data_IF_427401270913
#
_entry.id   IF_427401270913
#
_cell.length_a   1.000
_cell.length_b   1.000
_cell.length_c   1.000
_cell.angle_alpha   90.00
_cell.angle_beta   90.00
_cell.angle_gamma   90.00
#
_symmetry.space_group_name_H-M   'P 1'
#
loop_
_entity.id
_entity.type
_entity.pdbx_description
1 polymer ?
#
# COMPACT_ATOMS: atom_id res chain seq x y z
N UNK A 1 -8.10 -29.92 -15.46
CA UNK A 1 -7.13 -28.67 -14.70
C UNK A 1 -7.37 -28.10 -13.45
N UNK A 2 -6.49 -27.70 -12.48
CA UNK A 2 -7.17 -27.23 -11.39
C UNK A 2 -7.50 -25.92 -11.45
N UNK A 3 -8.36 -25.55 -11.37
CA UNK A 3 -8.82 -23.96 -10.84
C UNK A 3 -7.82 -23.15 -9.78
N UNK A 4 -6.84 -22.57 -10.27
CA UNK A 4 -6.13 -21.61 -8.95
C UNK A 4 -6.85 -20.84 -8.39
N UNK A 5 -7.22 -21.44 -7.44
CA UNK A 5 -7.49 -20.27 -6.34
C UNK A 5 -7.24 -19.11 -6.18
N UNK A 6 -7.55 -17.88 -6.41
CA UNK A 6 -7.10 -16.65 -6.35
C UNK A 6 -7.02 -16.02 -5.14
N UNK A 7 -5.48 -16.14 -4.45
CA UNK A 7 -5.79 -15.83 -2.77
C UNK A 7 -6.27 -14.38 -3.03
N UNK A 8 -7.43 -14.24 -2.04
CA UNK A 8 -7.84 -12.76 -1.37
C UNK A 8 -6.52 -12.15 -1.13
N UNK A 9 -5.69 -12.06 -0.59
CA UNK A 9 -4.25 -11.34 -0.45
C UNK A 9 -3.74 -10.35 -1.19
N UNK A 10 -4.10 -10.15 -2.31
CA UNK A 10 -3.62 -9.79 -3.64
C UNK A 10 -4.74 -8.51 -3.85
N UNK A 11 -5.91 -8.19 -3.19
CA UNK A 11 -6.68 -7.18 -3.85
C UNK A 11 -6.80 -5.81 -2.44
N UNK A 12 -5.53 -6.00 -1.59
CA UNK A 12 -5.46 -5.09 -0.54
C UNK A 12 -4.12 -4.42 -0.25
N UNK A 13 -3.62 -4.65 -1.74
CA UNK A 13 -2.04 -3.61 -1.95
C UNK A 13 -2.12 -2.59 -2.33
N UNK A 14 -1.53 -1.08 -1.87
CA UNK A 14 -2.09 -0.26 -2.02
C UNK A 14 -1.35 0.11 -3.63
N UNK A 15 -2.25 1.42 -4.42
CA UNK A 15 -1.28 0.91 -5.28
C UNK A 15 -0.18 1.63 -5.73
N UNK A 16 -0.02 2.56 -5.19
CA UNK A 16 1.23 3.26 -5.02
C UNK A 16 2.51 2.54 -4.36
N UNK A 17 3.56 2.52 -4.50
CA UNK A 17 4.90 1.17 -4.02
C UNK A 17 5.52 2.74 -2.64
N UNK A 18 5.27 1.90 -1.53
CA UNK A 18 5.52 2.66 -0.39
C UNK A 18 7.59 2.93 -0.46
N UNK A 19 8.30 1.94 -1.39
CA UNK A 19 9.68 2.08 -1.69
C UNK A 19 9.87 3.23 -2.17
N UNK A 20 9.24 3.77 -3.39
CA UNK A 20 9.13 5.26 -3.57
C UNK A 20 9.12 6.07 -2.76
N UNK A 21 8.03 5.99 -1.84
CA UNK A 21 7.92 7.20 -0.89
C UNK A 21 8.85 7.06 0.64
N UNK A 22 9.76 5.81 0.20
CA UNK A 22 10.93 5.83 1.42
C UNK A 22 12.03 6.65 0.78
N UNK A 23 12.14 5.95 -0.43
CA UNK A 23 13.49 6.80 -1.22
C UNK A 23 13.24 8.23 -1.71
N UNK A 24 12.37 9.06 -1.88
CA UNK A 24 12.36 10.54 -2.15
C UNK A 24 10.56 10.89 -2.09
N UNK A 25 10.64 11.05 -0.73
CA UNK A 25 8.75 11.59 -0.36
C UNK A 25 8.92 13.02 -1.12
N UNK A 26 10.03 13.69 -1.22
CA UNK A 26 9.15 15.19 -1.79
C UNK A 26 9.24 14.86 -3.81
N UNK A 27 9.63 14.37 -4.23
CA UNK A 27 9.58 13.68 -5.53
C UNK A 27 8.27 13.58 -5.73
N UNK A 28 7.65 12.27 -4.67
CA UNK A 28 5.94 11.64 -5.14
C UNK A 28 5.23 12.67 -4.83
N UNK A 29 5.45 13.65 -3.64
CA UNK A 29 4.73 14.32 -3.75
C UNK A 29 3.97 15.33 -4.56
N UNK A 30 5.21 16.26 -5.13
CA UNK A 30 5.71 16.66 -6.31
C UNK A 30 4.67 16.34 -7.42
N UNK A 31 4.92 15.31 -7.72
CA UNK A 31 4.10 14.28 -9.02
C UNK A 31 3.01 13.97 -8.95
N UNK A 32 2.18 13.34 -7.56
CA UNK A 32 1.19 13.91 -7.48
C UNK A 32 -0.01 14.82 -7.55
N UNK A 33 0.72 15.74 -7.10
CA UNK A 33 0.31 17.38 -7.54
C UNK A 33 -0.07 17.71 -8.80
N UNK A 34 0.56 16.91 -9.98
CA UNK A 34 0.69 17.03 -11.28
C UNK A 34 -0.73 16.62 -11.93
N UNK A 35 -1.38 16.20 -11.00
CA UNK A 35 -2.91 15.20 -11.10
C UNK A 35 -4.22 16.16 -11.65
N UNK A 36 -4.91 16.00 -12.59
CA UNK A 36 -6.23 17.15 -11.92
C UNK A 36 -6.45 17.12 -10.66
N UNK A 37 -7.20 18.59 -10.59
CA UNK A 37 -7.31 18.85 -9.05
C UNK A 37 -6.53 18.03 -8.10
N UNK A 38 -5.40 18.82 -7.92
CA UNK A 38 -4.67 18.47 -6.90
C UNK A 38 -5.07 19.05 -5.31
N UNK A 39 -5.04 17.86 -4.65
CA UNK A 39 -5.59 17.13 -3.73
C UNK A 39 -4.25 17.20 -2.49
N UNK A 40 -4.37 17.11 -1.37
CA UNK A 40 -3.75 16.39 -0.56
C UNK A 40 -3.85 15.05 -0.33
N UNK A 41 -3.54 14.72 -1.25
CA UNK A 41 -3.92 12.72 -1.67
C UNK A 41 -3.18 12.12 -0.39
N UNK A 42 -1.69 12.89 0.17
CA UNK A 42 -1.10 12.09 1.23
C UNK A 42 -0.82 12.96 2.46
N UNK A 43 -1.25 12.64 3.74
CA UNK A 43 -0.85 13.28 4.26
C UNK A 43 0.60 13.01 5.03
N UNK A 44 1.19 13.72 4.42
CA UNK A 44 2.64 13.62 4.83
C UNK A 44 3.42 13.66 6.15
N UNK A 45 2.47 14.47 7.58
CA UNK A 45 3.26 14.37 8.56
C UNK A 45 2.97 13.16 9.44
N UNK A 46 1.82 12.58 8.85
CA UNK A 46 1.71 11.08 9.39
C UNK A 46 1.89 10.53 8.65
N UNK A 47 2.57 10.09 7.49
CA UNK A 47 3.39 8.97 6.79
C UNK A 47 5.09 9.25 7.02
N UNK A 48 5.60 10.41 8.06
CA UNK A 48 7.05 10.83 8.23
C UNK A 48 6.46 10.40 10.05
N UNK A 49 5.69 10.53 10.67
CA UNK A 49 5.38 10.30 12.13
C UNK A 49 5.35 8.39 11.92
N UNK A 50 4.62 7.52 11.44
CA UNK A 50 4.65 6.60 10.82
C UNK A 50 6.15 5.80 10.57
N UNK A 51 6.68 6.28 9.80
CA UNK A 51 7.82 5.58 9.15
C UNK A 51 9.05 5.87 10.41
N UNK A 52 9.14 7.22 10.84
CA UNK A 52 9.78 7.07 11.98
C UNK A 52 9.86 6.69 13.04
N UNK A 53 8.45 6.14 13.99
CA UNK A 53 8.19 5.39 14.57
C UNK A 53 8.42 3.60 14.41
N UNK A 54 7.83 3.20 12.96
CA UNK A 54 8.58 2.19 12.70
C UNK A 54 10.16 1.81 12.77
N UNK A 55 11.28 2.72 12.06
CA UNK A 55 12.35 2.83 12.29
C UNK A 55 12.90 2.65 13.39
N UNK A 56 12.80 3.65 14.69
CA UNK A 56 13.06 3.34 16.17
C UNK A 56 12.58 2.03 16.67
N UNK A 57 11.43 1.44 16.14
CA UNK A 57 11.15 0.56 16.97
C UNK A 57 11.78 -0.64 16.06
N UNK A 58 11.96 -0.93 14.73
CA UNK A 58 12.74 -1.69 14.34
C UNK A 58 14.45 -1.62 14.84
N UNK A 59 14.87 -0.83 14.53
CA UNK A 59 16.36 -0.51 15.28
C UNK A 59 16.45 -1.39 16.87
N UNK A 60 15.52 -1.09 17.61
CA UNK A 60 15.37 -1.07 19.21
C UNK A 60 15.24 -2.95 19.16
N UNK A 61 14.10 -3.16 17.76
CA UNK A 61 13.69 -4.97 17.87
C UNK A 61 15.11 -5.30 17.87
N UNK A 62 15.84 -5.03 17.17
CA UNK A 62 17.25 -5.49 16.37
C UNK A 62 17.92 -5.76 17.70
N UNK A 63 18.16 -4.56 18.18
CA UNK A 63 19.32 -4.46 19.62
C UNK A 63 18.55 -5.74 20.63
N UNK A 64 17.80 -5.66 21.10
CA UNK A 64 17.05 -6.46 21.98
C UNK A 64 17.27 -7.99 21.36
N UNK A 65 17.11 -8.09 20.28
CA UNK A 65 17.65 -9.69 19.82
C UNK A 65 19.11 -9.82 19.86
N UNK A 66 20.23 -8.48 19.96
CA UNK A 66 21.42 -9.29 20.17
C UNK A 66 21.92 -9.08 21.21
N UNK A 67 20.95 -8.30 22.27
CA UNK A 67 20.88 -8.40 23.75
C UNK A 67 20.53 -9.77 24.26
N UNK A 68 19.22 -10.59 24.28
CA UNK A 68 18.83 -11.68 24.17
C UNK A 68 19.88 -12.76 23.77
N UNK A 69 20.47 -12.75 22.88
CA UNK A 69 21.63 -13.58 22.26
C UNK A 69 22.91 -13.67 23.02
N UNK A 70 23.20 -12.59 23.17
CA UNK A 70 24.19 -12.75 24.36
C UNK A 70 24.07 -13.15 25.68
N UNK A 71 23.26 -12.57 25.99
CA UNK A 71 22.79 -12.88 27.82
C UNK A 71 22.41 -14.55 27.56
N UNK A 72 21.77 -15.12 26.48
CA UNK A 72 21.66 -16.28 26.44
C UNK A 72 22.99 -17.14 26.44
N UNK A 73 23.78 -16.97 25.74
CA UNK A 73 25.00 -17.42 25.79
C UNK A 73 25.66 -17.11 27.28
N UNK A 74 25.71 -16.41 28.22
CA UNK A 74 26.35 -15.75 28.90
C UNK A 74 25.45 -17.23 30.20
N UNK A 75 24.05 -17.32 29.99
CA UNK A 75 23.43 -18.38 31.14
C UNK A 75 24.20 -19.69 30.43
N UNK A 76 24.09 -20.28 29.36
CA UNK A 76 24.77 -21.37 29.25
C UNK A 76 26.12 -21.71 29.99
N UNK A 77 27.21 -20.55 29.94
CA UNK A 77 28.47 -20.62 30.75
C UNK A 77 28.28 -20.41 31.78
N UNK A 78 27.23 -19.80 32.68
CA UNK A 78 27.03 -19.79 33.95
C UNK A 78 26.48 -21.14 34.65
N UNK A 79 25.30 -21.56 33.90
CA UNK A 79 25.15 -22.98 34.47
C UNK A 79 26.10 -24.18 34.28
N UNK A 80 26.82 -23.62 33.77
CA UNK A 80 28.26 -24.57 33.61
C UNK A 80 29.27 -24.65 34.39
N UNK A 81 29.30 -23.68 35.35
CA UNK A 81 30.37 -23.20 36.19
C UNK A 81 29.14 -23.46 37.40
N UNK A 82 28.00 -23.78 37.49
CA UNK A 82 27.49 -24.19 38.87
C UNK A 82 26.48 -23.12 39.10
N UNK A 83 27.13 -21.90 38.65
CA UNK A 83 26.45 -20.46 39.51
C UNK A 83 24.90 -20.09 39.02
N UNK A 84 24.17 -20.99 39.94
CA UNK A 84 22.67 -21.50 39.07
C UNK A 84 22.15 -20.23 39.35
N UNK A 85 22.65 -19.60 40.77
CA UNK A 85 21.69 -17.64 41.17
C UNK A 85 21.84 -16.77 40.34
N UNK A 86 23.38 -16.89 39.77
CA UNK A 86 23.60 -15.66 38.87
C UNK A 86 22.84 -15.65 37.30
N UNK A 87 22.56 -17.05 37.12
CA UNK A 87 21.81 -17.46 35.69
C UNK A 87 20.55 -17.66 35.94
N UNK A 88 19.84 -17.22 37.40
CA UNK A 88 18.42 -17.27 37.17
C UNK A 88 17.92 -15.18 37.09
N UNK A 89 19.31 -14.98 37.79
CA UNK A 89 19.37 -12.99 37.54
C UNK A 89 19.78 -12.82 36.06
N UNK A 90 20.31 -13.56 35.14
CA UNK A 90 20.29 -13.04 33.75
C UNK A 90 19.09 -13.90 32.88
N UNK A 91 18.30 -14.79 33.64
CA UNK A 91 17.18 -15.30 33.07
C UNK A 91 15.96 -14.73 33.32
N UNK A 92 15.64 -13.94 34.53
CA UNK A 92 15.35 -13.03 34.43
C UNK A 92 15.15 -11.58 33.82
N UNK A 93 16.16 -11.30 33.05
CA UNK A 93 16.10 -10.37 32.36
C UNK A 93 16.19 -10.37 30.88
N UNK A 94 16.28 -11.71 30.58
CA UNK A 94 15.64 -12.32 29.03
C UNK A 94 14.20 -12.40 29.25
N UNK A 95 13.55 -12.95 30.28
CA UNK A 95 12.26 -12.46 30.59
C UNK A 95 12.21 -11.28 30.03
N UNK A 96 12.21 -10.09 30.92
CA UNK A 96 11.79 -9.06 30.68
C UNK A 96 12.02 -8.09 28.69
N UNK A 97 13.55 -8.66 28.57
CA UNK A 97 13.51 -8.69 26.80
C UNK A 97 12.84 -9.01 25.99
N UNK A 98 11.92 -10.33 26.30
CA UNK A 98 10.92 -11.18 25.63
C UNK A 98 9.69 -10.17 25.75
N UNK A 99 9.03 -9.83 26.48
CA UNK A 99 7.74 -8.95 27.38
C UNK A 99 7.85 -7.88 26.04
N UNK A 100 9.44 -7.12 25.91
CA UNK A 100 9.44 -5.89 25.22
C UNK A 100 9.14 -6.42 23.59
N UNK A 101 10.20 -7.45 23.50
CA UNK A 101 9.66 -7.70 21.72
C UNK A 101 8.57 -8.09 21.20
N UNK A 102 7.95 -8.89 22.44
CA UNK A 102 6.49 -9.04 21.94
C UNK A 102 5.82 -7.80 22.00
N UNK A 103 5.81 -6.80 23.14
CA UNK A 103 5.26 -5.53 22.68
C UNK A 103 5.68 -4.67 21.54
N UNK A 104 6.97 -5.12 21.09
CA UNK A 104 7.18 -4.11 19.33
C UNK A 104 6.73 -5.30 18.65
N UNK A 105 6.67 -6.14 18.62
CA UNK A 105 5.91 -7.17 17.49
C UNK A 105 4.45 -6.66 17.34
N UNK A 106 3.48 -6.64 18.20
CA UNK A 106 2.19 -6.15 18.50
C UNK A 106 2.36 -4.82 17.45
N UNK A 107 3.13 -3.48 18.19
CA UNK A 107 3.13 -1.88 17.71
C UNK A 107 3.58 -2.06 16.04
N UNK A 108 4.43 -2.42 15.42
CA UNK A 108 4.88 -2.71 14.36
C UNK A 108 3.62 -3.65 13.88
N UNK A 109 3.15 -4.39 13.86
CA UNK A 109 1.60 -4.62 12.96
C UNK A 109 0.93 -3.66 13.14
N UNK A 110 0.29 -3.21 14.18
CA UNK A 110 -0.59 -1.59 14.49
C UNK A 110 0.02 -0.65 13.27
N UNK A 111 0.97 -0.31 13.19
CA UNK A 111 1.87 0.51 11.86
C UNK A 111 1.75 0.14 10.80
N UNK A 112 1.85 -1.28 10.59
CA UNK A 112 1.93 -1.60 9.40
C UNK A 112 0.05 -1.64 8.82
N UNK A 113 -0.53 -2.23 9.45
CA UNK A 113 -2.00 -1.27 9.26
C UNK A 113 -2.35 0.50 9.07
N UNK A 114 -2.45 0.74 9.86
CA UNK A 114 -1.99 2.58 10.09
C UNK A 114 -1.32 2.95 8.66
N UNK A 115 -0.28 2.43 8.47
CA UNK A 115 0.73 2.67 7.00
C UNK A 115 -0.29 2.44 5.93
N UNK A 116 -0.76 1.24 5.51
CA UNK A 116 -1.64 0.23 4.87
C UNK A 116 -2.79 1.34 4.90
N UNK A 117 -3.54 1.58 5.48
CA UNK A 117 -4.78 2.60 5.15
C UNK A 117 -4.61 3.86 4.43
N UNK A 118 -3.16 4.76 5.29
CA UNK A 118 -2.51 5.98 4.79
C UNK A 118 -2.91 6.19 3.38
N UNK A 119 -1.78 4.62 2.96
CA UNK A 119 -1.79 4.64 1.41
C UNK A 119 -3.05 3.61 0.41
N UNK A 120 -3.97 3.89 1.25
CA UNK A 120 -5.23 2.91 0.15
C UNK A 120 -5.65 4.13 -0.28
N UNK A 121 -5.72 5.33 0.43
CA UNK A 121 -6.44 6.81 -0.25
C UNK A 121 -5.47 7.21 -1.66
N UNK A 122 -3.98 6.91 -1.20
CA UNK A 122 -3.49 7.67 -2.61
C UNK A 122 -3.36 6.91 -3.84
N UNK A 123 -3.89 7.55 -4.77
CA UNK A 123 -3.79 7.22 -5.91
C UNK A 123 -2.35 7.25 -6.70
N UNK A 124 -1.90 6.27 -7.77
CA UNK A 124 -0.74 6.22 -8.33
C UNK A 124 -0.49 7.32 -8.85
N UNK A 125 0.71 7.30 -9.00
CA UNK A 125 1.44 8.41 -9.64
C UNK A 125 1.60 8.49 -11.09
N UNK A 126 1.35 9.72 -11.77
CA UNK A 126 1.55 9.68 -13.20
C UNK A 126 3.04 9.73 -13.64
N UNK A 127 2.97 8.57 -14.79
CA UNK A 127 3.86 8.28 -15.10
C UNK A 127 4.27 9.82 -16.16
N UNK A 128 5.92 9.72 -16.17
CA UNK A 128 6.47 11.31 -16.82
C UNK A 128 6.27 11.94 -17.74
N UNK A 129 5.93 11.04 -18.96
CA UNK A 129 5.39 11.30 -19.93
C UNK A 129 4.02 11.60 -20.40
N UNK A 130 3.23 11.73 -19.44
CA UNK A 130 1.65 12.49 -19.07
C UNK A 130 1.86 13.85 -18.79
N UNK A 131 1.61 14.69 -19.91
CA UNK A 131 1.46 16.06 -20.07
C UNK A 131 0.38 16.18 -18.90
N UNK A 132 1.10 17.68 -18.05
CA UNK A 132 0.19 18.01 -16.91
C UNK A 132 -1.15 19.62 -17.36
N UNK A 133 -2.64 18.91 -17.35
CA UNK A 133 -3.75 19.47 -17.60
C UNK A 133 -4.34 19.24 -17.06
N UNK A 134 -5.73 20.54 -17.09
CA UNK A 134 -7.05 20.36 -16.32
C UNK A 134 -7.66 19.77 -16.98
N UNK A 135 -7.54 18.96 -18.26
CA UNK A 135 -8.71 18.63 -19.30
C UNK A 135 -7.83 17.67 -20.61
N UNK A 136 -9.07 17.01 -21.23
CA UNK A 136 -8.78 16.43 -22.25
C UNK A 136 -7.77 17.80 -23.43
N UNK A 137 -8.41 18.40 -23.16
CA UNK A 137 -7.27 19.64 -24.30
C UNK A 137 -6.22 19.72 -24.27
N UNK A 138 -5.62 19.46 -23.32
CA UNK A 138 -4.10 19.11 -22.80
C UNK A 138 -3.36 17.34 -23.17
N UNK A 139 -4.27 16.74 -23.87
CA UNK A 139 -3.95 15.25 -24.31
C UNK A 139 -2.82 15.41 -25.50
N UNK A 140 -1.93 14.40 -25.40
CA UNK A 140 -0.93 14.71 -26.86
C UNK A 140 -1.52 13.28 -27.37
N UNK A 141 -1.45 13.10 -28.75
CA UNK A 141 -1.44 12.25 -29.39
C UNK A 141 0.04 11.58 -29.39
N UNK A 142 0.06 10.64 -28.98
CA UNK A 142 1.17 9.74 -28.90
C UNK A 142 1.65 8.81 -30.54
N UNK A 143 0.42 8.58 -31.12
CA UNK A 143 0.50 7.43 -32.14
C UNK A 143 -0.70 7.33 -32.60
N UNK A 144 -0.92 7.52 -34.02
CA UNK A 144 -2.03 7.39 -34.99
C UNK A 144 -2.03 6.03 -35.71
N UNK A 145 -2.96 5.15 -35.80
CA UNK A 145 -2.04 4.00 -36.46
C UNK A 145 -3.62 3.46 -37.39
N UNK A 146 -3.68 3.22 -38.55
CA UNK A 146 -4.69 2.84 -39.87
C UNK A 146 -5.60 4.12 -40.12
N UNK A 147 -6.74 4.21 -40.89
CA UNK A 147 -7.26 5.01 -41.14
C UNK A 147 -8.71 4.81 -40.56
N UNK A 148 -9.34 6.12 -40.35
CA UNK A 148 -10.52 6.42 -40.11
C UNK A 148 -11.79 6.05 -40.83
N UNK A 149 -12.43 5.13 -40.31
CA UNK A 149 -13.27 5.02 -41.75
C UNK A 149 -14.70 6.17 -42.02
N UNK A 150 -14.94 7.00 -43.02
CA UNK A 150 -16.11 7.39 -43.11
C UNK A 150 -17.16 7.09 -43.25
N UNK A 151 -18.76 7.01 -42.79
CA UNK A 151 -19.54 6.48 -43.00
C UNK A 151 -20.36 7.22 -43.74
N UNK A 152 -21.66 7.12 -44.82
CA UNK A 152 -22.42 8.05 -45.15
C UNK A 152 -23.73 8.05 -45.00
N UNK A 153 -23.88 7.36 -43.66
CA UNK A 153 -25.34 7.46 -42.50
C UNK A 153 -24.45 7.79 -41.23
N UNK A 154 -26.10 8.19 -40.72
CA UNK A 154 -25.61 8.95 -39.02
C UNK A 154 -25.05 7.89 -38.11
N UNK A 155 -23.65 7.94 -37.29
CA UNK A 155 -23.76 6.79 -36.65
C UNK A 155 -24.35 6.90 -35.23
N UNK A 156 -24.57 5.60 -35.02
CA UNK A 156 -25.11 5.20 -33.33
C UNK A 156 -24.57 4.77 -32.87
N UNK A 157 -24.68 5.14 -31.30
CA UNK A 157 -23.65 4.48 -30.44
C UNK A 157 -24.53 3.03 -29.98
N UNK A 158 -24.18 2.73 -28.53
CA UNK A 158 -24.62 0.80 -28.28
C UNK A 158 -25.79 1.43 -27.56
N UNK A 159 -26.14 2.82 -26.92
CA UNK A 159 -27.22 2.91 -26.00
C UNK A 159 -28.09 3.08 -26.98
N UNK A 160 -28.01 3.90 -28.37
CA UNK A 160 -28.94 4.22 -29.31
C UNK A 160 -30.09 2.79 -30.25
N UNK A 161 -28.67 2.24 -29.84
CA UNK A 161 -28.82 0.70 -30.88
C UNK A 161 -30.18 0.00 -29.72
N UNK A 162 -29.06 0.00 -28.68
CA UNK A 162 -29.47 -1.25 -27.24
C UNK A 162 -31.02 -1.16 -26.88
N UNK A 163 -31.63 0.20 -27.12
CA UNK A 163 -32.82 0.73 -26.63
C UNK A 163 -34.19 0.02 -27.42
N UNK A 164 -33.34 0.05 -28.78
CA UNK A 164 -34.09 -0.43 -29.88
C UNK A 164 -34.17 -2.20 -29.74
N UNK A 165 -33.02 -2.72 -29.32
CA UNK A 165 -33.21 -3.94 -29.12
C UNK A 165 -33.59 -4.79 -27.70
N UNK A 166 -34.11 -3.71 -26.99
CA UNK A 166 -34.59 -4.32 -25.89
C UNK A 166 -33.84 -4.55 -24.59
N UNK A 167 -32.91 -3.21 -24.68
CA UNK A 167 -31.71 -2.93 -23.51
C UNK A 167 -32.22 -2.44 -22.44
N UNK A 168 -32.97 -2.21 -21.36
CA UNK A 168 -33.59 -1.23 -20.75
C UNK A 168 -32.95 -0.91 -19.44
N UNK A 169 -32.07 0.45 -20.03
CA UNK A 169 -30.66 0.90 -18.84
C UNK A 169 -31.37 1.53 -17.57
N UNK A 170 -32.91 2.03 -17.99
CA UNK A 170 -33.81 2.26 -16.51
C UNK A 170 -33.92 1.59 -15.61
N UNK A 171 -34.70 0.54 -16.22
CA UNK A 171 -35.25 -0.80 -15.45
C UNK A 171 -33.76 -1.19 -14.65
N UNK A 172 -32.82 -1.63 -15.72
CA UNK A 172 -31.53 -2.48 -15.28
C UNK A 172 -30.73 -1.60 -14.03
N UNK A 173 -31.01 -0.16 -14.07
CA UNK A 173 -30.02 0.67 -12.96
C UNK A 173 -30.97 0.17 -11.47
N UNK A 174 -32.48 0.30 -11.86
CA UNK A 174 -33.42 0.76 -10.56
C UNK A 174 -33.01 -0.91 -9.89
N UNK A 175 -32.50 -2.15 -10.47
CA UNK A 175 -32.51 -3.13 -9.77
C UNK A 175 -30.75 -3.78 -9.41
N UNK A 176 -30.58 -3.30 -10.52
CA UNK A 176 -28.91 -3.49 -9.76
C UNK A 176 -27.39 -2.62 -9.33
N UNK A 177 -28.26 -1.06 -9.90
CA UNK A 177 -26.82 -0.04 -9.79
C UNK A 177 -26.91 0.77 -11.02
N UNK A 178 -25.98 1.14 -10.69
CA UNK A 178 -25.53 2.03 -12.31
C UNK A 178 -24.60 1.15 -13.16
N UNK A 179 -24.41 1.09 -14.61
CA UNK A 179 -23.66 0.61 -15.28
C UNK A 179 -24.30 -1.10 -15.94
N UNK A 180 -25.75 -1.28 -15.17
CA UNK A 180 -26.34 -2.79 -15.60
C UNK A 180 -27.27 -1.58 -16.46
N UNK A 181 -27.67 -2.97 -17.56
CA UNK A 181 -28.76 -3.42 -19.00
C UNK A 181 -29.83 -4.39 -18.57
#
# INVERSE_FOLDING_TARGET
MPQKTRNPAHYNRPMLDIVLLRKDLDAVVARLQTRKNPQSFLNVDAFRALEGERKTLQTRTEELQSQRNSLSKQIGMLKGKGQHAEADAVMAQVGAIKDELDASAQRLEVLQAELQDLLLAVPNLPHESVPVGAGEEGNIEVRRWGTVRSFDFELKDHVDIGEKLGLDFATGTKLTGSRFT
#
